data_IF_462976911294
#
_entry.id   IF_462976911294
#
_cell.length_a   1.000
_cell.length_b   1.000
_cell.length_c   1.000
_cell.angle_alpha   90.00
_cell.angle_beta   90.00
_cell.angle_gamma   90.00
#
_symmetry.space_group_name_H-M   'P 1'
#
loop_
_entity.id
_entity.type
_entity.pdbx_description
1 polymer ?
#
# COMPACT_ATOMS: atom_id res chain seq x y z
N UNK A 1 22.05 33.86 3.00
CA UNK A 1 22.23 33.98 4.35
C UNK A 1 21.55 33.84 5.72
N UNK A 2 19.89 33.99 5.55
CA UNK A 2 18.91 33.48 6.28
C UNK A 2 18.69 32.09 6.12
N UNK A 3 18.70 31.58 5.20
CA UNK A 3 18.96 29.96 4.97
C UNK A 3 19.65 29.44 5.60
N UNK A 4 20.99 29.86 6.16
CA UNK A 4 22.27 29.21 6.43
C UNK A 4 22.14 29.59 7.73
N UNK A 5 21.83 30.75 8.42
CA UNK A 5 21.40 31.16 9.90
C UNK A 5 20.26 30.01 10.35
N UNK A 6 19.32 29.46 9.68
CA UNK A 6 18.12 28.52 10.04
C UNK A 6 18.61 27.23 9.88
N UNK A 7 19.21 26.62 9.13
CA UNK A 7 19.57 25.65 9.08
C UNK A 7 20.79 25.07 10.44
N UNK A 8 21.68 26.34 10.64
CA UNK A 8 22.20 25.62 12.09
C UNK A 8 21.56 25.79 13.07
N UNK A 9 20.63 27.03 13.19
CA UNK A 9 20.31 27.59 14.71
C UNK A 9 18.81 26.69 15.00
N UNK A 10 18.22 26.42 13.76
CA UNK A 10 16.93 25.91 13.43
C UNK A 10 15.57 27.08 13.57
N UNK A 11 14.31 27.01 12.86
CA UNK A 11 13.46 28.27 12.94
C UNK A 11 13.26 28.61 13.38
N UNK A 12 13.58 28.64 15.27
CA UNK A 12 12.94 28.81 16.36
C UNK A 12 13.94 30.39 15.88
N UNK A 13 15.42 30.34 15.85
CA UNK A 13 15.88 31.04 15.94
C UNK A 13 15.53 32.53 15.09
N UNK A 14 14.88 32.63 14.12
CA UNK A 14 13.95 33.34 13.11
C UNK A 14 13.37 34.28 14.42
N UNK A 15 12.62 33.87 15.78
CA UNK A 15 11.90 34.34 16.53
C UNK A 15 12.55 35.13 18.04
N UNK A 16 13.53 34.07 18.36
CA UNK A 16 14.63 34.66 19.41
C UNK A 16 15.80 35.55 18.86
N UNK A 17 16.09 35.83 18.06
CA UNK A 17 17.40 37.20 17.70
C UNK A 17 17.31 38.06 16.73
N UNK A 18 17.65 39.07 17.57
CA UNK A 18 17.28 40.36 16.69
C UNK A 18 18.03 40.39 15.03
N UNK A 19 17.25 41.43 13.87
CA UNK A 19 17.48 41.47 12.55
C UNK A 19 19.09 41.41 12.40
N UNK A 20 20.15 41.98 13.45
CA UNK A 20 21.27 42.67 13.19
C UNK A 20 22.30 41.04 13.58
N UNK A 21 21.79 40.25 14.43
CA UNK A 21 22.29 38.75 14.63
C UNK A 21 21.84 37.93 13.53
N UNK A 22 20.77 37.75 12.97
CA UNK A 22 20.52 37.35 11.73
C UNK A 22 20.81 38.11 10.24
N UNK A 23 21.30 39.04 9.79
CA UNK A 23 21.36 40.09 8.65
C UNK A 23 22.97 39.81 9.03
N UNK A 24 23.73 40.16 7.74
CA UNK A 24 25.31 40.19 7.49
C UNK A 24 25.48 41.98 8.38
N UNK A 25 26.79 42.28 8.77
CA UNK A 25 27.06 43.77 9.52
C UNK A 25 26.72 44.55 7.92
N UNK A 26 27.00 44.33 6.78
CA UNK A 26 26.90 45.09 5.49
C UNK A 26 25.80 45.45 5.00
N UNK A 27 24.80 44.98 5.74
CA UNK A 27 23.48 45.21 5.00
C UNK A 27 22.70 46.46 4.89
N UNK A 28 22.53 47.09 4.38
CA UNK A 28 21.79 48.27 3.93
C UNK A 28 20.40 48.68 2.59
N UNK A 29 19.58 48.96 3.63
CA UNK A 29 17.95 49.16 2.44
C UNK A 29 18.50 49.27 1.08
N UNK A 30 18.08 49.43 0.37
CA UNK A 30 18.74 49.85 -1.26
C UNK A 30 17.89 51.00 -1.51
N UNK A 31 16.43 51.33 -0.81
CA UNK A 31 15.48 52.34 -0.91
C UNK A 31 15.70 53.65 -0.12
N UNK A 32 16.08 53.40 1.24
CA UNK A 32 16.54 54.27 2.40
C UNK A 32 17.67 54.28 2.74
N UNK A 33 18.87 53.81 2.52
CA UNK A 33 20.27 53.46 2.94
C UNK A 33 20.48 53.22 4.12
N UNK A 34 19.06 52.96 5.00
CA UNK A 34 19.14 52.48 6.56
C UNK A 34 19.86 51.15 6.88
N UNK A 35 20.39 51.03 7.62
CA UNK A 35 21.21 49.74 8.28
C UNK A 35 20.44 48.79 9.21
N UNK A 36 18.70 49.88 9.54
CA UNK A 36 18.02 49.35 10.88
C UNK A 36 17.21 48.79 10.25
N UNK A 37 16.44 47.34 10.43
CA UNK A 37 15.77 46.41 9.67
C UNK A 37 14.31 45.99 10.96
N UNK A 38 13.31 45.50 10.50
CA UNK A 38 12.16 45.08 11.14
C UNK A 38 12.30 43.29 10.55
N UNK A 39 12.08 42.70 11.29
CA UNK A 39 11.82 41.13 10.74
C UNK A 39 10.17 40.79 10.48
N UNK A 40 9.98 40.38 9.43
CA UNK A 40 8.34 40.04 9.20
C UNK A 40 8.07 38.54 10.36
N UNK A 41 7.02 39.32 11.29
CA UNK A 41 6.22 38.77 12.01
C UNK A 41 5.15 37.40 11.52
N UNK A 42 4.97 37.66 10.37
CA UNK A 42 4.36 36.45 9.20
C UNK A 42 5.07 35.45 9.41
N UNK A 43 3.85 33.97 9.48
CA UNK A 43 4.20 33.01 9.47
C UNK A 43 3.92 32.14 7.93
N UNK A 44 4.85 31.02 7.51
CA UNK A 44 4.51 30.54 6.34
C UNK A 44 3.29 30.07 6.68
N UNK A 45 2.07 29.63 5.15
CA UNK A 45 0.79 28.84 5.42
C UNK A 45 1.41 27.45 5.42
N UNK A 46 1.13 26.17 6.31
CA UNK A 46 1.14 24.94 6.50
C UNK A 46 1.48 24.44 5.11
N UNK A 47 0.37 24.65 4.44
CA UNK A 47 0.12 24.17 2.91
C UNK A 47 0.89 24.81 1.82
N UNK A 48 1.81 25.82 1.80
CA UNK A 48 2.96 26.19 1.79
C UNK A 48 4.32 25.20 1.79
N UNK A 49 4.46 25.28 2.80
CA UNK A 49 5.56 24.81 3.43
C UNK A 49 5.54 23.48 3.33
N UNK A 50 4.24 22.79 3.64
CA UNK A 50 4.07 21.26 2.55
C UNK A 50 4.60 21.21 1.26
N UNK A 51 4.15 22.01 0.25
CA UNK A 51 4.47 22.14 -0.90
C UNK A 51 5.82 21.97 -1.35
N UNK A 52 6.71 23.11 -0.32
CA UNK A 52 7.87 23.37 -1.04
C UNK A 52 8.95 21.96 -0.28
N UNK A 53 8.42 21.78 0.24
CA UNK A 53 9.17 20.11 1.19
C UNK A 53 8.77 19.28 -0.14
N UNK A 54 8.06 18.90 -0.64
CA UNK A 54 7.70 17.81 -1.67
C UNK A 54 8.03 18.36 -2.78
N UNK A 55 8.33 19.09 -3.20
CA UNK A 55 8.93 19.74 -4.16
C UNK A 55 10.55 19.48 -4.24
N UNK A 56 10.92 20.25 -2.62
CA UNK A 56 12.79 19.61 -2.98
C UNK A 56 13.07 18.47 -2.47
N UNK A 57 12.27 17.43 -2.15
CA UNK A 57 12.34 16.07 -1.92
C UNK A 57 12.21 15.61 -3.53
N UNK A 58 11.55 15.42 -4.04
CA UNK A 58 11.30 15.24 -5.57
C UNK A 58 12.15 15.37 -6.63
N UNK A 59 13.29 17.03 -5.88
CA UNK A 59 14.04 17.80 -7.08
C UNK A 59 15.43 16.73 -6.74
N UNK A 60 15.56 16.40 -4.78
CA UNK A 60 16.90 15.77 -5.11
C UNK A 60 16.67 14.15 -5.55
N UNK A 61 15.53 13.14 -6.09
CA UNK A 61 15.20 11.96 -6.53
C UNK A 61 15.80 11.69 -8.52
N UNK A 62 16.94 12.19 -8.16
CA UNK A 62 17.33 12.81 -10.23
C UNK A 62 17.82 11.21 -10.60
N UNK A 63 18.20 10.18 -10.33
CA UNK A 63 17.86 8.72 -10.80
C UNK A 63 16.95 8.38 -11.77
N UNK A 64 16.36 8.83 -11.68
CA UNK A 64 14.87 8.39 -12.41
C UNK A 64 13.69 9.16 -13.01
N UNK A 65 13.51 9.31 -13.72
CA UNK A 65 12.51 10.49 -14.14
C UNK A 65 11.57 10.56 -12.93
N UNK A 66 10.99 11.84 -12.90
CA UNK A 66 10.61 12.78 -11.83
C UNK A 66 9.19 12.44 -11.93
N UNK A 67 8.72 11.57 -12.52
CA UNK A 67 7.03 11.35 -12.70
C UNK A 67 6.80 10.43 -11.12
N UNK A 68 5.79 11.07 -10.38
CA UNK A 68 5.09 10.70 -10.17
C UNK A 68 3.75 9.87 -10.12
N UNK A 69 4.01 8.26 -10.37
CA UNK A 69 2.82 7.58 -10.85
C UNK A 69 1.78 7.47 -10.17
N UNK A 70 1.47 7.53 -9.23
CA UNK A 70 -0.13 7.74 -8.16
C UNK A 70 0.77 8.76 -6.88
N UNK A 71 -0.37 9.10 -7.04
CA UNK A 71 -0.87 10.62 -5.87
C UNK A 71 -2.27 9.31 -5.53
N UNK A 72 -2.01 9.51 -3.82
CA UNK A 72 -3.35 9.08 -3.00
C UNK A 72 -3.78 9.61 -1.80
N UNK A 73 -4.69 10.45 -1.83
CA UNK A 73 -4.98 11.46 -1.14
C UNK A 73 -6.11 11.94 -1.00
N UNK A 74 -7.25 12.18 0.32
CA UNK A 74 -8.67 13.06 0.31
C UNK A 74 -8.12 14.01 -1.14
N UNK A 75 -9.66 14.52 -1.73
CA UNK A 75 -9.32 15.26 -2.89
C UNK A 75 -9.41 16.46 -2.24
N UNK A 76 -10.69 16.92 -0.66
CA UNK A 76 -10.37 18.13 -0.47
C UNK A 76 -9.12 19.15 0.04
N UNK A 77 -7.96 17.57 0.38
CA UNK A 77 -6.54 17.85 0.90
C UNK A 77 -5.57 18.26 -0.21
N UNK A 78 -5.80 17.44 -1.29
CA UNK A 78 -5.62 17.25 -2.73
C UNK A 78 -5.34 18.49 -3.29
N UNK A 79 -6.37 19.01 -3.30
CA UNK A 79 -6.66 20.39 -4.86
C UNK A 79 -6.28 21.34 -3.74
N UNK A 80 -5.70 21.53 -2.63
CA UNK A 80 -5.17 22.84 -1.98
C UNK A 80 -3.13 22.43 -2.48
N UNK A 81 -2.78 21.62 -1.97
CA UNK A 81 -1.25 21.78 -2.35
C UNK A 81 -0.58 21.16 -3.41
N UNK A 82 -1.57 20.61 -4.43
CA UNK A 82 -1.45 19.97 -6.05
C UNK A 82 -1.31 21.14 -7.04
N UNK A 83 -1.62 22.14 -6.73
CA UNK A 83 -1.46 22.96 -7.61
C UNK A 83 -0.41 23.94 -8.08
N UNK A 84 0.02 23.63 -6.58
CA UNK A 84 1.28 24.24 -5.63
C UNK A 84 2.36 24.09 -5.60
N UNK A 85 2.36 22.70 -5.76
CA UNK A 85 3.48 21.54 -5.86
C UNK A 85 3.81 21.37 -7.41
N UNK A 86 2.89 21.56 -8.22
CA UNK A 86 3.10 22.03 -9.56
C UNK A 86 4.23 23.03 -9.80
N UNK A 87 3.35 24.23 -9.21
CA UNK A 87 4.16 25.49 -10.18
C UNK A 87 5.08 25.51 -9.32
N UNK A 88 5.45 25.20 -8.26
CA UNK A 88 6.61 24.57 -7.73
C UNK A 88 8.19 24.32 -8.44
N UNK A 89 7.50 23.30 -8.88
CA UNK A 89 8.57 21.92 -9.83
C UNK A 89 8.70 23.00 -10.67
N UNK A 90 7.63 23.50 -11.78
CA UNK A 90 8.11 24.49 -12.89
C UNK A 90 8.82 25.27 -11.88
N UNK A 91 8.38 26.82 -11.38
CA UNK A 91 9.86 27.27 -10.94
C UNK A 91 11.25 27.15 -10.45
N UNK A 92 11.25 26.17 -9.86
CA UNK A 92 12.26 26.11 -8.95
C UNK A 92 13.25 24.83 -9.78
N UNK A 93 12.61 24.13 -10.51
CA UNK A 93 13.63 22.90 -11.20
C UNK A 93 13.25 22.95 -12.49
N UNK A 94 12.37 23.60 -13.19
CA UNK A 94 12.62 22.89 -14.54
C UNK A 94 11.73 22.09 -14.90
N UNK A 95 10.93 21.71 -13.93
CA UNK A 95 10.74 20.60 -14.21
C UNK A 95 9.31 20.16 -14.09
N UNK A 96 8.64 19.50 -14.80
CA UNK A 96 7.12 19.21 -15.32
C UNK A 96 6.67 17.89 -14.86
N UNK A 97 5.54 17.87 -13.19
CA UNK A 97 5.01 17.08 -12.60
C UNK A 97 4.32 16.17 -13.63
N UNK A 98 4.70 15.14 -14.01
CA UNK A 98 3.94 14.12 -15.63
C UNK A 98 2.91 13.34 -14.57
N UNK A 99 1.79 13.41 -15.58
CA UNK A 99 0.62 13.46 -14.51
C UNK A 99 0.01 12.31 -13.80
N UNK A 100 0.41 12.63 -12.66
CA UNK A 100 0.14 11.03 -11.82
C UNK A 100 -1.23 10.85 -11.40
N UNK A 101 -1.48 9.49 -11.73
CA UNK A 101 -2.77 8.83 -11.70
C UNK A 101 -3.62 9.80 -10.05
N UNK A 102 -4.59 10.10 -9.93
CA UNK A 102 -5.20 10.85 -9.26
C UNK A 102 -6.43 10.04 -8.53
N UNK A 103 -5.75 9.16 -7.56
CA UNK A 103 -7.04 8.60 -6.88
C UNK A 103 -7.41 9.39 -5.23
N UNK A 104 -8.69 10.10 -5.64
CA UNK A 104 -9.51 10.56 -4.59
C UNK A 104 -10.14 9.90 -3.56
N UNK A 105 -9.54 9.56 -2.50
CA UNK A 105 -9.84 8.67 -1.33
C UNK A 105 -11.03 9.84 -0.04
N UNK A 106 -12.25 8.97 -0.15
CA UNK A 106 -12.92 9.65 0.59
C UNK A 106 -13.01 8.87 1.85
N UNK A 107 -12.13 9.81 3.41
CA UNK A 107 -12.13 8.79 4.26
C UNK A 107 -13.54 8.02 4.41
N UNK A 108 -13.57 7.02 5.15
CA UNK A 108 -15.04 6.62 5.88
C UNK A 108 -15.57 7.99 6.48
N UNK A 109 -17.26 8.77 6.45
CA UNK A 109 -17.67 9.51 7.92
C UNK A 109 -16.82 9.26 8.88
N UNK A 110 -16.25 10.41 9.76
CA UNK A 110 -16.00 10.36 10.73
C UNK A 110 -17.06 9.80 12.08
N UNK A 111 -17.28 8.57 11.31
CA UNK A 111 -18.31 7.57 12.86
C UNK A 111 -17.32 8.37 14.01
N UNK A 112 -18.10 8.73 15.26
CA UNK A 112 -17.46 9.20 16.75
C UNK A 112 -15.97 7.76 16.78
N UNK A 113 -15.15 8.71 17.17
CA UNK A 113 -14.08 7.84 17.33
C UNK A 113 -14.36 5.91 18.32
N UNK A 114 -15.00 5.46 17.90
CA UNK A 114 -15.16 4.20 18.26
C UNK A 114 -13.59 3.62 18.73
N UNK A 115 -13.06 3.53 19.99
CA UNK A 115 -11.62 2.66 19.73
C UNK A 115 -11.95 1.39 19.35
N UNK A 116 -10.54 0.79 18.23
CA UNK A 116 -10.34 -0.49 18.09
C UNK A 116 -9.84 -0.66 19.09
N UNK A 117 -10.87 -2.05 20.16
CA UNK A 117 -10.76 -2.73 20.83
C UNK A 117 -8.47 -3.64 20.66
N UNK A 118 -8.35 -3.64 21.53
CA UNK A 118 -7.02 -4.09 21.41
C UNK A 118 -6.80 -5.53 20.58
N UNK A 119 -7.98 -6.62 21.04
CA UNK A 119 -8.25 -7.98 20.37
C UNK A 119 -8.38 -8.06 18.57
N UNK A 120 -9.14 -6.65 18.36
CA UNK A 120 -9.52 -6.32 16.97
C UNK A 120 -8.17 -5.58 16.34
N UNK A 121 -6.91 -5.16 17.32
CA UNK A 121 -5.92 -4.56 16.38
C UNK A 121 -4.59 -5.40 15.54
N UNK A 122 -5.30 -6.10 14.36
CA UNK A 122 -4.70 -6.35 13.36
C UNK A 122 -4.50 -5.57 12.47
N UNK A 123 -3.64 -5.34 11.95
CA UNK A 123 -3.43 -4.53 10.96
C UNK A 123 -4.64 -4.84 9.36
N UNK A 124 -4.69 -6.22 9.45
CA UNK A 124 -5.49 -7.06 8.44
C UNK A 124 -6.94 -6.06 8.54
N UNK A 125 -7.28 -6.06 10.19
CA UNK A 125 -8.73 -5.43 9.84
C UNK A 125 -8.85 -4.01 9.66
N UNK A 126 -7.96 -3.73 10.06
CA UNK A 126 -7.75 -1.87 9.50
C UNK A 126 -7.83 -1.71 8.33
N UNK A 127 -7.15 -2.43 7.43
CA UNK A 127 -7.11 -2.64 5.71
C UNK A 127 -8.15 -2.78 5.22
N UNK A 128 -8.80 -4.27 5.57
CA UNK A 128 -10.45 -4.22 4.89
C UNK A 128 -11.35 -3.68 5.23
N UNK A 129 -11.31 -3.14 6.71
CA UNK A 129 -12.38 -2.08 6.91
C UNK A 129 -12.84 -0.90 5.80
N UNK A 130 -11.32 -0.16 5.59
CA UNK A 130 -11.79 0.44 4.77
C UNK A 130 -12.27 0.47 3.13
N UNK A 131 -12.07 -1.21 3.38
CA UNK A 131 -12.96 -1.46 1.93
C UNK A 131 -14.83 -1.95 1.94
N UNK A 132 -14.38 -2.83 2.82
CA UNK A 132 -15.87 -3.68 3.26
C UNK A 132 -16.29 -3.37 4.52
N UNK A 133 -15.81 -2.34 5.31
CA UNK A 133 -16.43 -2.13 6.59
C UNK A 133 -16.15 -3.03 7.74
N UNK A 134 -16.18 -2.76 9.21
CA UNK A 134 -15.45 -3.67 10.02
C UNK A 134 -16.35 -4.81 10.38
N UNK A 135 -17.28 -4.65 10.45
CA UNK A 135 -18.18 -6.13 10.58
C UNK A 135 -17.44 -6.93 9.84
N UNK A 136 -17.80 -6.12 8.61
CA UNK A 136 -17.27 -7.88 7.65
C UNK A 136 -15.87 -8.18 7.56
N UNK A 137 -14.97 -7.00 7.82
CA UNK A 137 -13.50 -7.12 8.02
C UNK A 137 -12.96 -8.16 9.20
N UNK A 138 -13.97 -8.10 10.48
CA UNK A 138 -13.54 -8.94 11.38
C UNK A 138 -13.57 -10.44 10.82
N UNK A 139 -15.06 -10.62 10.52
CA UNK A 139 -15.79 -12.00 9.95
C UNK A 139 -14.72 -12.31 9.24
N UNK A 140 -14.33 -11.48 7.56
CA UNK A 140 -13.27 -12.03 6.64
C UNK A 140 -12.01 -12.35 7.35
N UNK A 141 -11.27 -11.56 8.10
CA UNK A 141 -9.93 -12.20 8.34
C UNK A 141 -10.08 -13.35 9.23
N UNK A 142 -11.31 -13.43 10.58
CA UNK A 142 -11.26 -14.34 10.86
C UNK A 142 -11.47 -15.98 10.15
N UNK A 143 -11.92 -15.75 8.56
CA UNK A 143 -12.57 -16.87 8.29
C UNK A 143 -11.67 -17.53 7.58
N UNK A 144 -10.75 -16.67 6.89
CA UNK A 144 -9.54 -16.60 6.20
C UNK A 144 -8.60 -17.71 7.08
N UNK A 145 -8.10 -16.90 7.95
CA UNK A 145 -7.44 -17.14 8.99
C UNK A 145 -7.43 -18.77 9.32
N UNK A 146 -8.43 -19.02 9.74
CA UNK A 146 -9.20 -20.58 9.96
C UNK A 146 -9.26 -21.55 8.70
N UNK A 147 -9.62 -21.08 7.72
CA UNK A 147 -9.82 -21.80 5.90
C UNK A 147 -8.33 -22.40 6.03
N UNK A 148 -7.14 -21.29 5.79
CA UNK A 148 -5.72 -21.39 5.70
C UNK A 148 -4.83 -22.34 6.53
N UNK A 149 -5.33 -21.95 8.77
CA UNK A 149 -5.14 -22.92 9.17
C UNK A 149 -5.71 -24.58 8.95
N UNK A 150 -6.79 -24.60 8.64
CA UNK A 150 -7.12 -25.75 7.83
C UNK A 150 -6.55 -26.54 6.90
N UNK A 151 -6.14 -25.84 6.00
CA UNK A 151 -5.47 -26.29 4.78
C UNK A 151 -4.22 -26.37 5.11
N UNK A 152 -3.09 -25.75 5.88
CA UNK A 152 -1.77 -26.33 6.58
C UNK A 152 -1.95 -27.70 7.51
N UNK A 153 -2.85 -27.81 8.01
CA UNK A 153 -3.11 -28.83 8.81
C UNK A 153 -3.24 -30.49 7.90
N UNK A 154 -3.91 -29.66 7.04
CA UNK A 154 -4.58 -31.51 5.56
C UNK A 154 -3.59 -31.47 4.96
N UNK A 155 -2.96 -30.16 4.64
CA UNK A 155 -1.29 -30.79 3.82
C UNK A 155 0.04 -30.71 4.54
N UNK A 156 0.06 -30.92 5.96
CA UNK A 156 1.04 -31.26 6.32
C UNK A 156 2.03 -32.61 5.88
N UNK A 157 2.91 -32.49 5.84
CA UNK A 157 3.73 -33.84 5.52
C UNK A 157 3.38 -34.14 4.23
N UNK A 158 2.88 -33.16 3.53
CA UNK A 158 2.76 -33.75 1.95
C UNK A 158 3.83 -33.48 0.83
N UNK A 159 4.89 -33.82 0.91
CA UNK A 159 6.08 -34.02 -0.23
C UNK A 159 5.62 -34.10 -1.80
N UNK A 160 6.75 -33.16 -2.46
CA UNK A 160 6.61 -33.33 -3.97
C UNK A 160 5.62 -32.35 -4.72
N UNK A 161 5.73 -32.78 -5.81
CA UNK A 161 4.79 -31.17 -6.59
C UNK A 161 3.94 -32.30 -7.42
N UNK A 162 2.85 -31.38 -7.67
CA UNK A 162 1.30 -31.77 -8.08
C UNK A 162 1.65 -32.79 -9.73
N UNK A 163 1.48 -33.91 -9.59
CA UNK A 163 1.38 -34.83 -11.17
C UNK A 163 0.41 -34.46 -12.00
N UNK A 164 0.27 -33.59 -12.94
CA UNK A 164 -0.16 -32.90 -13.76
C UNK A 164 -0.70 -34.14 -14.85
N UNK A 165 0.09 -35.06 -14.92
CA UNK A 165 -0.32 -36.23 -16.19
C UNK A 165 -0.95 -37.43 -15.31
N UNK A 166 -1.45 -37.19 -13.75
CA UNK A 166 -2.62 -38.16 -13.04
C UNK A 166 -4.18 -36.94 -12.81
N UNK A 167 -3.83 -35.99 -13.35
CA UNK A 167 -5.30 -34.94 -13.01
C UNK A 167 -6.52 -35.48 -13.39
N UNK A 168 -7.64 -35.31 -12.51
CA UNK A 168 -8.55 -35.65 -12.77
C UNK A 168 -9.37 -34.27 -13.22
N UNK A 169 -10.59 -34.58 -13.64
CA UNK A 169 -11.46 -33.46 -14.24
C UNK A 169 -11.67 -32.55 -12.99
N UNK A 170 -12.15 -32.97 -11.65
CA UNK A 170 -12.48 -31.96 -10.55
C UNK A 170 -11.27 -30.85 -10.29
N UNK A 171 -9.74 -31.84 -10.15
CA UNK A 171 -8.66 -30.88 -9.68
C UNK A 171 -7.89 -30.27 -11.32
N UNK A 172 -8.59 -30.66 -12.58
CA UNK A 172 -8.31 -29.64 -13.86
C UNK A 172 -9.61 -28.66 -14.11
N UNK A 173 -10.42 -28.67 -13.82
CA UNK A 173 -11.34 -27.50 -13.15
C UNK A 173 -10.70 -26.66 -12.14
N UNK A 174 -11.02 -26.76 -11.29
CA UNK A 174 -10.20 -26.12 -9.66
C UNK A 174 -8.71 -25.44 -10.50
N UNK A 175 -7.90 -25.98 -11.06
CA UNK A 175 -6.62 -25.17 -11.43
C UNK A 175 -7.05 -24.05 -12.79
N UNK A 176 -7.90 -24.38 -13.48
CA UNK A 176 -8.68 -23.81 -14.83
C UNK A 176 -9.24 -21.96 -14.05
N UNK A 177 -9.97 -22.56 -13.02
CA UNK A 177 -10.88 -21.86 -12.12
C UNK A 177 -10.01 -20.83 -11.61
N UNK A 178 -8.38 -21.19 -10.79
CA UNK A 178 -7.45 -20.44 -10.22
C UNK A 178 -6.62 -19.75 -11.30
N UNK A 179 -6.25 -20.26 -12.34
CA UNK A 179 -5.48 -19.36 -13.17
C UNK A 179 -6.25 -18.29 -13.95
N UNK A 180 -7.55 -18.52 -13.88
CA UNK A 180 -8.72 -17.13 -14.62
C UNK A 180 -8.62 -16.35 -13.50
N UNK A 181 -8.74 -16.91 -12.20
CA UNK A 181 -8.98 -15.96 -10.88
C UNK A 181 -7.39 -14.90 -10.93
N UNK A 182 -6.60 -15.92 -10.74
CA UNK A 182 -5.18 -14.53 -11.24
C UNK A 182 -5.07 -13.89 -12.04
N UNK A 183 -5.71 -14.37 -13.29
CA UNK A 183 -5.90 -13.14 -14.24
C UNK A 183 -7.06 -12.04 -13.84
N UNK A 184 -7.70 -12.20 -13.41
CA UNK A 184 -8.82 -11.52 -13.31
C UNK A 184 -8.54 -10.22 -12.10
N UNK A 185 -7.78 -10.95 -11.14
CA UNK A 185 -7.26 -10.29 -9.68
C UNK A 185 -5.88 -9.50 -10.07
N UNK A 186 -5.28 -9.63 -10.71
CA UNK A 186 -4.36 -8.81 -11.13
C UNK A 186 -4.59 -7.55 -12.17
N UNK A 187 -5.84 -7.76 -13.23
CA UNK A 187 -6.19 -7.12 -13.99
C UNK A 187 -6.90 -5.69 -12.78
N UNK A 188 -7.57 -6.48 -11.40
CA UNK A 188 -7.82 -5.55 -11.06
C UNK A 188 -7.47 -4.54 -10.01
N UNK A 189 -5.55 -4.95 -9.55
CA UNK A 189 -4.93 -4.60 -8.83
C UNK A 189 -4.41 -3.66 -9.99
N UNK A 190 -3.95 -3.16 -11.02
CA UNK A 190 -3.86 -2.57 -12.16
C UNK A 190 -4.61 -1.57 -12.49
N UNK A 191 -6.13 -1.61 -12.33
CA UNK A 191 -6.97 -0.90 -12.23
C UNK A 191 -7.38 -0.24 -11.00
N UNK A 192 -6.37 -0.91 -9.88
CA UNK A 192 -7.13 0.06 -8.70
C UNK A 192 -8.78 -0.12 -8.18
N UNK A 193 -9.02 -1.54 -8.71
CA UNK A 193 -10.47 -1.89 -8.39
C UNK A 193 -10.39 -3.05 -7.56
N UNK A 194 -9.86 -2.32 -5.82
CA UNK A 194 -9.17 -3.64 -4.71
C UNK A 194 -11.00 -3.79 -4.22
N UNK A 195 -12.01 -2.92 -4.19
CA UNK A 195 -13.43 -3.77 -3.55
C UNK A 195 -13.20 -5.23 -4.16
N UNK A 196 -13.67 -4.90 -5.85
CA UNK A 196 -13.70 -6.13 -6.49
C UNK A 196 -12.86 -7.23 -6.33
N UNK A 197 -11.75 -6.67 -6.43
CA UNK A 197 -10.85 -8.07 -5.96
C UNK A 197 -10.92 -8.79 -4.57
N UNK A 198 -11.46 -7.63 -3.69
CA UNK A 198 -11.75 -8.59 -2.51
C UNK A 198 -12.54 -9.26 -2.15
N UNK A 199 -14.02 -9.03 -3.06
CA UNK A 199 -15.39 -9.48 -3.15
C UNK A 199 -14.96 -11.10 -4.35
N UNK A 200 -13.70 -10.67 -5.31
CA UNK A 200 -13.77 -11.84 -6.55
C UNK A 200 -12.85 -13.16 -5.92
N UNK A 201 -11.74 -12.55 -4.57
CA UNK A 201 -11.30 -13.25 -3.78
C UNK A 201 -11.63 -14.10 -3.29
N UNK A 202 -12.88 -13.13 -1.92
CA UNK A 202 -14.01 -14.06 -1.08
C UNK A 202 -14.33 -15.16 -1.87
N UNK A 203 -15.22 -15.15 -2.97
CA UNK A 203 -16.07 -16.10 -3.57
C UNK A 203 -15.34 -17.26 -3.75
N UNK A 204 -13.97 -17.10 -4.48
CA UNK A 204 -13.41 -18.24 -4.65
C UNK A 204 -12.55 -18.72 -3.33
N UNK A 205 -12.15 -18.54 -2.92
CA UNK A 205 -11.47 -19.00 -1.42
C UNK A 205 -12.61 -19.37 -0.34
N UNK A 206 -13.97 -18.87 0.16
CA UNK A 206 -14.71 -19.95 0.52
C UNK A 206 -15.44 -20.88 -0.62
N UNK A 207 -16.02 -20.05 -1.34
CA UNK A 207 -16.92 -21.38 -2.08
C UNK A 207 -16.07 -22.33 -2.63
N UNK A 208 -15.28 -21.99 -3.84
CA UNK A 208 -14.70 -22.87 -4.79
C UNK A 208 -12.94 -23.54 -3.74
N UNK A 209 -12.34 -23.09 -3.09
CA UNK A 209 -11.75 -23.76 -2.08
C UNK A 209 -12.16 -24.53 -1.15
N UNK A 210 -13.08 -24.01 -0.54
CA UNK A 210 -14.05 -24.38 0.68
C UNK A 210 -14.68 -25.81 0.23
N UNK A 211 -15.48 -25.64 -0.66
CA UNK A 211 -15.74 -26.88 -1.55
C UNK A 211 -14.98 -28.31 -1.85
N UNK A 212 -13.73 -27.61 -2.70
CA UNK A 212 -12.59 -28.66 -2.68
C UNK A 212 -12.07 -29.25 -1.60
N UNK A 213 -11.85 -28.53 -0.52
CA UNK A 213 -11.13 -28.88 0.66
C UNK A 213 -11.96 -30.25 1.25
N UNK A 214 -13.07 -30.34 1.33
CA UNK A 214 -14.10 -31.71 1.92
C UNK A 214 -14.10 -32.65 0.39
N UNK A 215 -13.81 -32.71 -0.33
CA UNK A 215 -12.79 -33.47 -1.29
C UNK A 215 -11.52 -33.95 -1.27
N UNK A 216 -10.65 -33.03 -0.99
CA UNK A 216 -9.47 -33.39 -0.76
C UNK A 216 -8.99 -34.27 0.28
N UNK A 217 -10.04 -34.26 1.37
CA UNK A 217 -9.52 -35.06 2.44
C UNK A 217 -9.84 -36.64 1.78
N UNK A 218 -10.35 -37.02 0.93
CA UNK A 218 -10.78 -38.75 0.36
C UNK A 218 -9.78 -39.10 -0.41
N UNK A 219 -8.54 -37.98 -0.99
CA UNK A 219 -7.45 -38.68 -1.21
C UNK A 219 -6.17 -37.92 -1.82
N UNK A 220 -4.84 -38.22 -1.45
CA UNK A 220 -3.96 -37.81 -1.15
C UNK A 220 -3.41 -37.18 -2.55
N UNK A 221 -3.76 -37.13 -3.80
CA UNK A 221 -3.51 -36.14 -4.36
C UNK A 221 -3.91 -34.86 -5.03
N UNK A 222 -5.04 -34.92 -4.31
CA UNK A 222 -5.84 -33.99 -4.11
C UNK A 222 -5.13 -32.94 -3.17
N UNK A 223 -4.65 -33.30 -2.26
CA UNK A 223 -3.66 -32.46 -1.07
C UNK A 223 -2.63 -31.86 -1.48
N UNK A 224 -2.04 -32.70 -2.66
CA UNK A 224 -0.83 -31.82 -3.27
C UNK A 224 -1.01 -30.70 -3.92
N UNK A 225 -2.04 -30.77 -4.68
CA UNK A 225 -2.70 -29.58 -5.56
C UNK A 225 -3.15 -28.65 -4.77
N UNK A 226 -3.85 -28.75 -3.42
CA UNK A 226 -4.45 -27.64 -2.92
C UNK A 226 -3.01 -27.42 -2.05
N UNK A 227 -2.49 -27.59 -1.99
CA UNK A 227 -1.30 -27.10 -0.84
C UNK A 227 -0.92 -26.04 -2.10
N UNK A 228 -0.58 -26.75 -3.39
CA UNK A 228 0.26 -25.56 -4.68
C UNK A 228 -0.72 -24.60 -4.78
N UNK A 229 -2.58 -24.53 -4.85
CA UNK A 229 -3.01 -22.98 -5.32
C UNK A 229 -2.91 -21.75 -4.05
N UNK A 230 -2.86 -22.56 -2.74
CA UNK A 230 -3.40 -22.23 -1.89
C UNK A 230 -2.13 -21.31 -1.26
N UNK A 231 -0.66 -21.46 -1.98
CA UNK A 231 0.36 -20.48 -1.98
C UNK A 231 0.02 -19.82 -2.81
N UNK A 232 -0.42 -19.79 -3.79
CA UNK A 232 -0.47 -18.82 -4.77
C UNK A 232 -1.84 -17.77 -4.50
N UNK A 233 -2.84 -18.51 -3.73
CA UNK A 233 -3.87 -18.00 -3.46
C UNK A 233 -3.70 -16.92 -2.40
N UNK A 234 -2.41 -17.49 -1.73
CA UNK A 234 -1.82 -16.57 -0.46
C UNK A 234 -1.01 -15.34 -0.88
N UNK A 235 -0.58 -15.43 -1.80
CA UNK A 235 0.40 -14.70 -2.56
C UNK A 235 -0.64 -13.24 -3.20
N UNK A 236 -1.67 -13.93 -3.67
CA UNK A 236 -3.10 -12.98 -4.00
C UNK A 236 -3.87 -12.07 -3.18
N UNK A 237 -3.95 -12.94 -1.64
CA UNK A 237 -4.30 -12.04 -0.18
C UNK A 237 -3.29 -10.92 0.23
N UNK A 238 -2.19 -10.85 -0.34
CA UNK A 238 -1.22 -10.57 0.75
C UNK A 238 -0.89 -9.33 0.57
N UNK A 239 -1.18 -8.40 -0.63
CA UNK A 239 -1.46 -6.75 -0.89
C UNK A 239 -2.57 -6.40 0.38
N UNK A 240 -3.83 -7.52 0.23
CA UNK A 240 -5.24 -6.57 1.39
C UNK A 240 -4.58 -7.07 2.32
N UNK A 241 -4.39 -8.10 3.07
CA UNK A 241 -3.47 -9.01 4.37
C UNK A 241 -2.61 -9.19 4.78
N UNK A 242 -1.34 -8.45 4.74
CA UNK A 242 -0.17 -8.28 5.05
C UNK A 242 0.13 -9.63 6.14
N UNK A 243 -0.48 -8.80 7.26
CA UNK A 243 0.09 -9.81 8.53
C UNK A 243 -0.60 -11.10 8.65
N UNK A 244 -1.36 -11.38 8.17
CA UNK A 244 -1.76 -12.53 8.25
C UNK A 244 -1.39 -13.55 6.87
N UNK A 245 -1.17 -13.00 6.03
CA UNK A 245 -0.26 -13.52 4.84
C UNK A 245 0.94 -14.26 4.73
N UNK A 246 2.01 -12.95 5.64
CA UNK A 246 3.30 -13.41 6.23
C UNK A 246 3.24 -14.66 6.79
N UNK A 247 2.48 -14.46 7.70
CA UNK A 247 2.35 -15.39 9.10
C UNK A 247 1.73 -17.02 8.67
N UNK A 248 0.64 -17.36 7.93
CA UNK A 248 0.51 -18.11 7.33
C UNK A 248 1.84 -19.04 6.07
N UNK A 249 2.27 -17.78 5.57
CA UNK A 249 3.01 -18.21 4.45
C UNK A 249 4.56 -19.13 5.10
N UNK A 250 5.20 -18.26 6.45
CA UNK A 250 6.39 -18.56 7.36
C UNK A 250 5.72 -20.33 7.95
N UNK A 251 4.30 -20.51 8.23
CA UNK A 251 3.91 -21.74 8.59
C UNK A 251 4.02 -22.42 7.71
N UNK A 252 3.76 -22.31 6.39
CA UNK A 252 3.36 -23.15 5.20
C UNK A 252 4.91 -23.70 4.02
N UNK A 253 5.82 -22.67 4.79
CA UNK A 253 7.19 -22.49 4.02
C UNK A 253 8.29 -22.48 4.98
N UNK A 254 8.24 -23.27 6.12
CA UNK A 254 9.35 -23.83 7.18
C UNK A 254 10.80 -23.60 6.28
N UNK A 255 11.40 -23.88 5.53
CA UNK A 255 12.21 -24.74 4.30
C UNK A 255 12.83 -23.07 3.88
N UNK A 256 12.49 -22.21 3.53
CA UNK A 256 12.73 -21.28 2.87
C UNK A 256 13.23 -20.61 3.33
N UNK A 257 14.09 -20.84 4.63
CA UNK A 257 15.10 -19.60 5.60
C UNK A 257 14.36 -18.76 6.36
N UNK A 258 13.00 -18.52 6.42
CA UNK A 258 12.07 -17.13 6.68
C UNK A 258 11.87 -15.99 5.27
N UNK A 259 12.10 -16.28 4.21
CA UNK A 259 12.06 -15.74 2.74
C UNK A 259 10.47 -15.29 3.26
N UNK A 260 10.27 -13.92 3.11
CA UNK A 260 9.04 -13.59 3.14
C UNK A 260 8.22 -13.57 2.14
N UNK A 261 7.25 -13.41 2.37
CA UNK A 261 5.81 -13.71 1.04
C UNK A 261 6.19 -12.19 0.24
N UNK A 262 6.15 -11.06 0.47
CA UNK A 262 6.63 -10.12 -0.15
C UNK A 262 7.60 -10.06 -1.08
N UNK A 263 8.40 -10.91 -0.92
CA UNK A 263 9.92 -11.02 -2.25
C UNK A 263 9.00 -12.15 -3.47
N UNK A 264 8.22 -12.90 -2.85
CA UNK A 264 7.79 -13.92 -4.04
C UNK A 264 7.04 -13.25 -5.39
N UNK A 265 7.05 -13.53 -6.05
CA UNK A 265 6.49 -13.68 -7.40
C UNK A 265 5.22 -13.63 -7.42
N UNK A 266 3.98 -12.97 -7.71
CA UNK A 266 2.79 -12.42 -7.83
C UNK A 266 2.24 -13.75 -9.21
N UNK A 267 1.49 -14.88 -8.57
CA UNK A 267 0.65 -15.51 -10.02
C UNK A 267 -0.03 -14.75 -11.06
N UNK A 268 0.70 -14.83 -12.15
CA UNK A 268 0.41 -14.28 -13.53
C UNK A 268 -1.36 -14.14 -13.89
N UNK A 269 -1.57 -15.59 -14.08
CA UNK A 269 -2.83 -16.18 -14.37
C UNK A 269 -2.75 -16.00 -15.82
N UNK A 270 -4.36 -16.45 -16.34
CA UNK A 270 -4.71 -16.37 -17.49
C UNK A 270 -5.77 -15.16 -17.81
N UNK A 271 -5.24 -14.01 -19.23
CA UNK A 271 -6.37 -13.34 -19.34
C UNK A 271 -6.84 -13.63 -20.71
N UNK A 272 -6.90 -14.71 -21.40
CA UNK A 272 -7.66 -14.58 -22.68
C UNK A 272 -8.81 -14.43 -22.86
N UNK A 273 -9.83 -14.09 -23.63
CA UNK A 273 -11.00 -14.46 -23.77
C UNK A 273 -11.86 -15.58 -24.06
N UNK A 274 -12.81 -16.16 -23.21
CA UNK A 274 -13.45 -17.21 -23.60
C UNK A 274 -14.54 -17.32 -25.07
#
# INVERSE_FOLDING_TARGET
HIRNSLNRRGVDSWFRLDPGEILPEEISCQRCGCGEFHKAEGTVAPIFAFAVNQAYKLSRRRDRVNVIDLIIEPSPVMERWLPMLKKLMELLYDDALISPIILPVNPPERGEGRDIPDELRSGDIGRLSFFIGRSRAVEMVGNLYGLFEKILEMTRGIEGEFDFAKINPDARSLLTDFDILAGEIMSMYESLRIEEAIERLSRFTFDRIGSYLENARKEKVFLTLLKEISVDLLKLWAPITPFMAERIWLEMNPENGGSSIFMQMMPLGWMGER
#
